data_IF_796424288585
#
_entry.id   IF_796424288585
#
_cell.length_a   1.000
_cell.length_b   1.000
_cell.length_c   1.000
_cell.angle_alpha   90.00
_cell.angle_beta   90.00
_cell.angle_gamma   90.00
#
_symmetry.space_group_name_H-M   'P 1'
#
loop_
_entity.id
_entity.type
_entity.pdbx_description
1 polymer ?
#
# COMPACT_ATOMS: atom_id res chain seq x y z
N UNK A 1 17.84 20.86 11.81
CA UNK A 1 17.76 19.33 10.91
C UNK A 1 16.37 20.29 10.33
N UNK A 2 16.18 19.66 8.64
CA UNK A 2 15.33 20.29 7.56
C UNK A 2 14.38 20.08 8.40
N UNK A 3 12.95 20.65 8.96
CA UNK A 3 11.45 20.70 9.17
C UNK A 3 10.83 20.74 7.84
N UNK A 4 12.01 20.62 6.58
CA UNK A 4 11.14 20.90 5.32
C UNK A 4 10.22 19.91 4.57
N UNK A 5 10.75 18.89 4.90
CA UNK A 5 10.32 17.05 4.42
C UNK A 5 8.80 16.89 5.25
N UNK A 6 8.81 17.30 6.45
CA UNK A 6 7.38 16.88 7.05
C UNK A 6 6.60 17.57 6.19
N UNK A 7 6.67 19.36 5.86
CA UNK A 7 5.68 20.12 5.31
C UNK A 7 5.52 19.96 4.19
N UNK A 8 6.01 19.37 3.58
CA UNK A 8 5.98 18.79 2.09
C UNK A 8 5.10 17.67 2.04
N UNK A 9 5.41 16.28 3.17
CA UNK A 9 4.58 15.64 3.22
C UNK A 9 3.25 16.05 3.35
N UNK A 10 2.90 16.85 4.89
CA UNK A 10 1.87 17.04 5.33
C UNK A 10 1.21 17.80 3.77
N UNK A 11 2.20 18.68 3.25
CA UNK A 11 0.85 19.21 1.96
C UNK A 11 0.70 18.66 1.11
N UNK A 12 1.52 17.33 0.56
CA UNK A 12 0.83 16.74 0.04
C UNK A 12 -0.21 15.51 0.62
N UNK A 13 -0.65 14.91 1.79
CA UNK A 13 -1.25 14.53 1.85
C UNK A 13 -2.43 15.48 2.55
N UNK A 14 -2.72 16.49 2.79
CA UNK A 14 -4.12 17.58 2.54
C UNK A 14 -4.58 17.76 1.34
N UNK A 15 -3.43 17.46 0.80
CA UNK A 15 -3.83 17.75 -1.33
C UNK A 15 -4.55 16.76 -1.39
N UNK A 16 -3.49 15.55 -1.35
CA UNK A 16 -4.34 13.95 -1.80
C UNK A 16 -5.87 13.93 -1.27
N UNK A 17 -5.74 14.26 0.42
CA UNK A 17 -7.07 14.09 1.13
C UNK A 17 -8.39 14.55 -0.04
N UNK A 18 -8.03 16.00 -0.20
CA UNK A 18 -8.75 16.37 -0.85
C UNK A 18 -9.48 16.11 -2.21
N UNK A 19 -8.38 15.62 -2.92
CA UNK A 19 -8.81 15.01 -4.48
C UNK A 19 -9.50 13.55 -4.37
N UNK A 20 -8.68 12.80 -3.26
CA UNK A 20 -9.47 11.65 -2.78
C UNK A 20 -11.09 11.64 -2.23
N UNK A 21 -10.85 12.58 -1.45
CA UNK A 21 -12.44 12.92 -0.61
C UNK A 21 -13.24 13.41 -1.71
N UNK A 22 -12.85 14.17 -3.36
CA UNK A 22 -13.89 14.58 -3.59
C UNK A 22 -14.28 13.76 -4.72
N UNK A 23 -13.24 13.09 -5.32
CA UNK A 23 -13.33 11.73 -6.06
C UNK A 23 -14.20 10.82 -5.23
N UNK A 24 -13.92 9.99 -4.47
CA UNK A 24 -14.95 9.08 -3.75
C UNK A 24 -16.23 9.60 -3.32
N UNK A 25 -16.50 10.97 -2.69
CA UNK A 25 -17.53 11.34 -2.77
C UNK A 25 -18.42 11.26 -3.93
N UNK A 26 -17.99 12.05 -4.84
CA UNK A 26 -18.40 12.02 -6.85
C UNK A 26 -18.74 10.61 -6.89
N UNK A 27 -18.13 9.71 -6.83
CA UNK A 27 -18.43 8.09 -7.29
C UNK A 27 -19.79 7.73 -5.96
N UNK A 28 -19.69 8.37 -5.21
CA UNK A 28 -21.01 7.66 -4.09
C UNK A 28 -22.11 8.67 -4.74
N UNK A 29 -23.34 7.15 -4.61
CA UNK A 29 -24.24 7.82 -6.09
C UNK A 29 -25.30 8.65 -5.69
N UNK A 30 -25.07 9.58 -4.28
CA UNK A 30 -26.47 9.87 -3.43
C UNK A 30 -26.09 11.82 -2.98
N UNK A 31 -25.01 12.14 -3.28
CA UNK A 31 -24.30 13.48 -2.99
C UNK A 31 -24.95 14.97 -3.54
N UNK A 32 -25.81 14.78 -4.48
CA UNK A 32 -25.93 15.79 -5.42
C UNK A 32 -27.03 17.17 -3.96
N UNK A 33 -28.32 16.54 -4.00
CA UNK A 33 -29.34 17.41 -3.45
C UNK A 33 -29.81 17.14 -1.99
N UNK A 34 -29.73 16.09 -1.61
CA UNK A 34 -29.55 15.67 -0.42
C UNK A 34 -28.73 15.99 0.51
N UNK A 35 -27.23 16.00 0.25
CA UNK A 35 -26.03 16.09 1.12
C UNK A 35 -26.49 17.89 1.02
N UNK A 36 -26.65 18.46 0.47
CA UNK A 36 -26.42 19.66 0.48
C UNK A 36 -27.23 20.23 1.50
N UNK A 37 -28.51 20.24 1.35
CA UNK A 37 -29.44 20.55 2.18
C UNK A 37 -29.33 19.81 3.63
N UNK A 38 -28.77 18.44 4.46
CA UNK A 38 -27.51 18.06 5.14
C UNK A 38 -26.65 18.43 5.65
N UNK A 39 -25.46 18.89 4.92
CA UNK A 39 -24.52 19.86 5.42
C UNK A 39 -25.08 21.23 5.79
N UNK A 40 -26.15 22.14 4.94
CA UNK A 40 -26.56 23.04 5.61
C UNK A 40 -27.21 22.75 7.17
N UNK A 41 -28.32 21.72 7.08
CA UNK A 41 -28.69 21.82 8.58
C UNK A 41 -27.84 21.51 9.16
N UNK A 42 -26.79 20.61 8.93
CA UNK A 42 -25.71 20.08 10.11
C UNK A 42 -24.90 21.18 10.43
N UNK A 43 -24.31 21.70 9.49
CA UNK A 43 -24.08 23.43 9.56
C UNK A 43 -24.18 24.08 11.03
N UNK A 44 -25.57 24.24 10.41
CA UNK A 44 -26.31 25.33 11.78
C UNK A 44 -26.48 24.81 12.88
N UNK A 45 -26.32 23.46 13.09
CA UNK A 45 -26.19 22.65 14.35
C UNK A 45 -24.97 22.08 15.02
N UNK A 46 -24.24 22.77 13.84
CA UNK A 46 -22.61 22.02 14.78
C UNK A 46 -22.34 22.31 15.32
N UNK A 47 -22.40 23.73 16.10
CA UNK A 47 -21.66 25.16 17.17
C UNK A 47 -22.21 24.34 18.43
N UNK A 48 -23.62 24.13 18.35
CA UNK A 48 -24.40 23.37 19.83
C UNK A 48 -23.62 21.76 20.04
N UNK A 49 -24.12 21.04 18.46
CA UNK A 49 -23.60 19.70 18.57
C UNK A 49 -21.80 19.92 19.04
N UNK A 50 -21.20 20.65 18.46
CA UNK A 50 -20.08 20.73 19.41
C UNK A 50 -19.62 21.05 20.27
N UNK A 51 -20.08 21.86 21.26
CA UNK A 51 -20.52 22.15 22.82
C UNK A 51 -20.47 21.14 23.41
N UNK A 52 -21.64 19.98 22.85
CA UNK A 52 -21.92 18.92 23.90
C UNK A 52 -21.32 17.70 23.53
N UNK A 53 -20.79 17.61 22.46
CA UNK A 53 -19.63 16.87 21.71
C UNK A 53 -18.11 17.36 22.32
N UNK A 54 -17.89 17.77 22.50
CA UNK A 54 -16.58 18.36 23.03
C UNK A 54 -16.66 18.03 24.32
N UNK A 55 -17.89 18.08 25.25
CA UNK A 55 -17.28 17.37 26.33
C UNK A 55 -17.57 16.20 26.43
N UNK A 56 -18.53 15.50 25.81
CA UNK A 56 -18.72 13.99 25.90
C UNK A 56 -17.44 13.15 24.80
N UNK A 57 -17.31 14.26 24.01
CA UNK A 57 -15.67 13.60 23.16
C UNK A 57 -14.17 13.38 24.23
N UNK A 58 -13.89 14.27 25.13
CA UNK A 58 -13.23 14.15 25.83
C UNK A 58 -13.46 13.40 26.63
N UNK A 59 -14.48 13.15 27.21
CA UNK A 59 -14.57 12.06 28.17
C UNK A 59 -14.37 10.07 27.29
N UNK A 60 -14.81 10.34 26.17
CA UNK A 60 -14.86 9.03 25.50
C UNK A 60 -13.49 8.99 24.73
N UNK A 61 -12.79 10.03 24.49
CA UNK A 61 -11.79 9.94 23.41
C UNK A 61 -10.51 9.97 24.66
N UNK A 62 -10.51 9.96 25.77
CA UNK A 62 -9.42 9.03 26.33
C UNK A 62 -9.42 7.66 26.62
N UNK A 63 -10.67 6.82 26.70
CA UNK A 63 -10.83 6.01 26.22
C UNK A 63 -10.82 5.24 24.97
N UNK A 64 -11.26 5.70 24.02
CA UNK A 64 -11.25 5.65 22.75
C UNK A 64 -9.23 5.42 22.31
N UNK A 65 -8.98 6.43 23.00
CA UNK A 65 -7.27 7.00 22.83
C UNK A 65 -6.51 5.44 23.08
N UNK A 66 -6.50 4.86 24.36
CA UNK A 66 -5.68 3.71 24.66
C UNK A 66 -5.81 2.71 23.75
N UNK A 67 -7.41 2.20 23.93
CA UNK A 67 -8.11 1.03 22.82
C UNK A 67 -7.69 1.14 21.10
N UNK A 68 -7.67 2.45 20.87
CA UNK A 68 -7.11 3.01 19.45
C UNK A 68 -5.43 2.75 19.25
N UNK A 69 -4.77 3.25 20.38
CA UNK A 69 -3.50 3.57 20.06
C UNK A 69 -3.20 1.68 19.96
N UNK A 70 -4.05 0.61 21.34
CA UNK A 70 -3.67 -0.45 20.84
C UNK A 70 -3.83 -1.39 19.20
N UNK A 71 -4.51 -0.95 18.80
CA UNK A 71 -5.25 -1.47 18.09
C UNK A 71 -4.57 -0.92 16.29
N UNK A 72 -4.16 0.85 16.36
CA UNK A 72 -3.23 1.20 15.66
C UNK A 72 -1.94 0.47 15.32
N UNK A 73 -1.33 -0.11 16.47
CA UNK A 73 -0.29 -0.47 16.96
C UNK A 73 -0.36 -1.71 16.02
N UNK A 74 -1.08 -2.66 16.12
CA UNK A 74 -1.37 -3.62 15.84
C UNK A 74 -1.84 -3.43 14.11
N UNK A 75 -2.41 -2.61 13.52
CA UNK A 75 -2.73 -2.18 12.22
C UNK A 75 -1.78 -2.05 11.67
N UNK A 76 -0.49 -1.02 12.45
CA UNK A 76 0.36 -0.65 12.01
C UNK A 76 1.89 -2.03 11.42
N UNK A 77 1.50 -2.58 12.40
CA UNK A 77 2.83 -3.68 12.34
C UNK A 77 2.35 -4.38 11.05
N UNK A 78 1.08 -5.00 10.95
CA UNK A 78 0.58 -5.71 9.90
C UNK A 78 0.45 -4.88 8.62
N UNK A 79 0.62 -3.96 8.88
CA UNK A 79 0.92 -2.74 7.51
C UNK A 79 2.53 -3.22 7.20
N UNK A 80 3.22 -3.01 7.99
CA UNK A 80 4.66 -2.95 7.84
C UNK A 80 5.01 -3.90 7.31
N UNK A 81 4.52 -5.55 8.15
CA UNK A 81 4.52 -6.54 7.50
C UNK A 81 4.32 -6.87 6.18
N UNK A 82 2.69 -6.80 6.08
CA UNK A 82 2.19 -6.69 4.76
C UNK A 82 3.31 -6.50 3.33
N UNK A 83 3.70 -4.80 3.99
CA UNK A 83 4.60 -4.07 3.13
C UNK A 83 6.36 -5.18 2.87
N UNK A 84 6.54 -5.23 3.98
CA UNK A 84 7.76 -6.39 3.88
C UNK A 84 7.41 -7.44 2.84
N UNK A 85 6.88 -8.00 2.24
CA UNK A 85 6.31 -9.55 2.51
C UNK A 85 6.28 -8.95 0.63
N UNK A 86 5.74 -7.76 0.55
CA UNK A 86 4.71 -7.23 -0.62
C UNK A 86 6.14 -6.89 -1.56
N UNK A 87 7.15 -6.37 -1.03
CA UNK A 87 8.88 -6.30 -1.44
C UNK A 87 9.42 -7.15 -1.82
N UNK A 88 9.66 -8.31 -0.87
CA UNK A 88 10.13 -9.59 -0.78
C UNK A 88 9.92 -10.35 -2.02
N UNK A 89 8.58 -10.53 -2.21
CA UNK A 89 7.64 -11.38 -2.91
C UNK A 89 8.25 -10.84 -4.42
N UNK A 90 8.53 -9.17 -4.28
CA UNK A 90 8.95 -8.67 -5.77
C UNK A 90 10.01 -8.69 -6.13
N UNK A 91 11.51 -8.72 -4.99
CA UNK A 91 12.79 -9.67 -5.26
C UNK A 91 12.64 -10.74 -5.72
N UNK A 92 11.69 -11.76 -5.29
CA UNK A 92 11.87 -13.31 -5.32
C UNK A 92 11.98 -13.21 -6.88
N UNK A 93 10.35 -12.84 -7.92
CA UNK A 93 10.27 -12.59 -8.90
C UNK A 93 11.53 -11.83 -9.84
N UNK A 94 12.57 -11.52 -9.58
CA UNK A 94 13.67 -11.14 -10.24
C UNK A 94 14.84 -11.94 -10.23
N UNK A 95 14.47 -13.19 -8.95
CA UNK A 95 15.47 -13.76 -9.24
C UNK A 95 15.46 -15.27 -9.62
N UNK A 96 14.29 -15.80 -9.75
CA UNK A 96 13.64 -16.62 -10.31
C UNK A 96 13.76 -16.57 -12.08
N UNK A 97 13.47 -15.12 -12.64
CA UNK A 97 14.13 -14.77 -14.04
C UNK A 97 15.49 -15.15 -14.12
N UNK A 98 16.36 -14.38 -13.19
CA UNK A 98 17.90 -14.68 -13.46
C UNK A 98 18.47 -16.27 -13.56
N UNK A 99 18.01 -16.96 -12.62
CA UNK A 99 18.00 -18.28 -12.60
C UNK A 99 17.62 -19.12 -13.80
N UNK A 100 17.16 -19.07 -14.88
CA UNK A 100 16.48 -19.44 -16.11
C UNK A 100 17.48 -18.58 -16.95
N UNK A 101 17.27 -17.43 -16.80
CA UNK A 101 18.29 -16.91 -18.25
C UNK A 101 19.83 -17.40 -18.19
N UNK A 102 20.15 -17.66 -16.39
CA UNK A 102 21.92 -18.15 -16.74
C UNK A 102 21.83 -19.74 -16.77
N UNK A 103 20.63 -20.74 -16.84
CA UNK A 103 20.49 -21.94 -17.37
C UNK A 103 20.47 -22.15 -18.92
N UNK A 104 19.66 -20.80 -19.72
CA UNK A 104 19.29 -21.15 -21.17
C UNK A 104 20.76 -20.76 -21.77
N UNK A 105 21.52 -20.09 -21.01
CA UNK A 105 23.16 -19.57 -21.69
C UNK A 105 24.13 -20.38 -21.55
N UNK A 106 23.94 -21.19 -20.63
CA UNK A 106 24.76 -22.49 -20.23
C UNK A 106 24.12 -23.25 -21.45
N UNK A 107 23.06 -23.53 -21.75
CA UNK A 107 22.80 -24.77 -22.59
C UNK A 107 22.96 -24.16 -24.21
N UNK A 108 22.94 -23.17 -24.37
CA UNK A 108 23.12 -22.60 -25.92
C UNK A 108 24.68 -22.69 -26.04
N UNK A 109 25.84 -22.73 -24.76
CA UNK A 109 26.83 -22.52 -25.51
C UNK A 109 27.16 -24.52 -25.83
N UNK A 110 26.44 -25.15 -24.96
CA UNK A 110 26.98 -26.87 -25.06
C UNK A 110 26.73 -27.43 -26.28
N UNK A 111 25.89 -26.50 -27.22
CA UNK A 111 25.78 -27.48 -28.22
C UNK A 111 26.53 -27.27 -29.80
N UNK A 112 27.34 -26.59 -29.43
CA UNK A 112 28.89 -26.12 -30.49
C UNK A 112 29.83 -26.97 -30.24
N UNK A 113 30.05 -28.38 -30.22
CA UNK A 113 31.08 -29.22 -30.55
C UNK A 113 30.58 -31.00 -31.09
N UNK A 114 30.75 -31.24 -32.35
CA UNK A 114 29.68 -31.77 -33.16
C UNK A 114 31.06 -33.95 -32.33
N UNK A 115 29.77 -34.50 -32.03
CA UNK A 115 30.54 -35.76 -31.77
C UNK A 115 30.54 -36.34 -33.26
N UNK A 116 31.62 -36.88 -33.69
CA UNK A 116 31.12 -37.58 -34.43
C UNK A 116 32.38 -38.75 -34.70
N UNK A 117 31.73 -40.05 -34.11
CA UNK A 117 32.33 -41.79 -34.37
C UNK A 117 33.36 -42.17 -33.68
N UNK A 118 33.12 -42.38 -32.62
CA UNK A 118 34.08 -43.19 -32.32
C UNK A 118 33.04 -45.16 -31.93
N UNK A 119 33.02 -45.18 -33.17
CA UNK A 119 32.24 -46.76 -33.50
C UNK A 119 33.57 -47.95 -34.35
N UNK A 120 34.23 -48.50 -33.90
CA UNK A 120 34.36 -49.87 -34.56
C UNK A 120 35.35 -50.88 -33.44
N UNK A 121 34.48 -51.71 -33.24
CA UNK A 121 34.56 -53.05 -32.09
C UNK A 121 35.50 -54.07 -32.98
N UNK A 122 36.05 -54.64 -32.72
CA UNK A 122 36.98 -56.11 -32.45
C UNK A 122 37.36 -56.73 -33.73
N UNK A 123 39.03 -56.68 -33.89
CA UNK A 123 39.38 -58.01 -34.41
C UNK A 123 40.63 -57.62 -33.91
N UNK A 124 41.83 -58.76 -33.82
CA UNK A 124 41.86 -59.95 -33.27
C UNK A 124 42.44 -60.20 -31.95
#
# INVERSE_FOLDING_TARGET
MSNKGSELFIGGLIIGAAIGTLTGLLMAPRTGRETRKLLKKSADALPELAEDLSSSVQLQADRLSESALRRWEETLARLKEAIAAGIEAYGWERQSLNQIEVNTKRNAVGDKLPSSAAETRSTE
#
